data_IF_183643726819
#
_entry.id   IF_183643726819
#
_cell.length_a   1.000
_cell.length_b   1.000
_cell.length_c   1.000
_cell.angle_alpha   90.00
_cell.angle_beta   90.00
_cell.angle_gamma   90.00
#
_symmetry.space_group_name_H-M   'P 1'
#
loop_
_entity.id
_entity.type
_entity.pdbx_description
1 polymer ?
#
# COMPACT_ATOMS: atom_id res chain seq x y z
N UNK A 1 12.07 -12.46 -2.50
CA UNK A 1 11.16 -13.22 -2.92
C UNK A 1 10.40 -13.18 -0.96
N UNK A 2 9.61 -11.99 -0.94
CA UNK A 2 9.20 -12.18 0.70
C UNK A 2 7.88 -11.29 0.31
N UNK A 3 6.85 -11.30 -0.57
CA UNK A 3 5.54 -10.39 -1.15
C UNK A 3 4.59 -10.57 -0.27
N UNK A 4 4.59 -10.93 1.14
CA UNK A 4 3.48 -11.59 1.88
C UNK A 4 3.57 -11.38 3.04
N UNK A 5 4.10 -10.12 3.62
CA UNK A 5 3.78 -9.31 5.15
C UNK A 5 2.33 -8.89 4.21
N UNK A 6 1.05 -9.59 5.03
CA UNK A 6 -0.26 -9.45 4.48
C UNK A 6 -0.94 -8.32 5.15
N UNK A 7 -1.33 -8.37 3.76
CA UNK A 7 -2.18 -6.68 3.11
C UNK A 7 -3.73 -7.38 4.25
N UNK A 8 -3.92 -8.03 4.96
CA UNK A 8 -5.12 -7.66 5.69
C UNK A 8 -4.59 -6.67 7.52
N UNK A 9 -3.40 -6.63 7.87
CA UNK A 9 -3.07 -6.69 9.13
C UNK A 9 -3.34 -4.72 9.23
N UNK A 10 -3.10 -4.15 8.58
CA UNK A 10 -3.37 -2.64 8.63
C UNK A 10 -4.68 -2.04 8.56
N UNK A 11 -5.79 -2.81 7.50
CA UNK A 11 -6.81 -2.63 7.55
C UNK A 11 -7.70 -2.83 8.30
N UNK A 12 -7.54 -4.06 9.61
CA UNK A 12 -8.26 -4.48 10.46
C UNK A 12 -7.85 -3.60 11.64
N UNK A 13 -6.43 -2.76 11.99
CA UNK A 13 -6.03 -2.52 12.82
C UNK A 13 -6.59 -1.12 13.22
N UNK A 14 -7.38 -0.53 12.67
CA UNK A 14 -7.76 0.85 12.88
C UNK A 14 -9.36 0.47 13.90
N UNK A 15 -9.89 -0.99 14.27
CA UNK A 15 -11.32 -0.78 14.45
C UNK A 15 -11.41 -1.48 16.24
N UNK A 16 -10.54 -2.29 15.90
CA UNK A 16 -10.50 -3.03 17.10
C UNK A 16 -9.26 -3.42 18.31
N UNK A 17 -8.30 -2.68 17.80
CA UNK A 17 -6.95 -3.29 18.66
C UNK A 17 -6.63 -1.96 19.65
N UNK A 18 -7.41 -1.32 20.66
CA UNK A 18 -6.97 -0.47 21.43
C UNK A 18 -6.13 -0.87 22.29
N UNK A 19 -5.49 -1.54 22.55
CA UNK A 19 -4.89 -1.91 23.52
C UNK A 19 -3.61 -3.09 23.75
N UNK A 20 -2.36 -2.66 22.63
CA UNK A 20 -1.39 -3.51 23.83
C UNK A 20 -0.44 -4.52 22.67
N UNK A 21 -0.20 -3.94 21.24
CA UNK A 21 0.57 -4.38 20.03
C UNK A 21 1.63 -3.36 19.71
N UNK A 22 2.58 -3.00 20.72
CA UNK A 22 3.52 -2.10 19.69
C UNK A 22 4.20 -2.66 18.59
N UNK A 23 4.04 -3.21 17.23
CA UNK A 23 3.98 -3.58 15.89
C UNK A 23 5.14 -2.59 16.02
N UNK A 24 6.70 -3.16 15.54
CA UNK A 24 7.70 -2.37 15.18
C UNK A 24 7.96 -2.82 13.94
N UNK A 25 7.58 -1.67 13.27
CA UNK A 25 8.22 -1.97 11.29
C UNK A 25 9.22 -2.52 11.27
N UNK A 26 9.04 -3.08 10.02
CA UNK A 26 10.59 -4.31 9.94
C UNK A 26 11.17 -3.00 8.93
N UNK A 27 11.21 -2.28 9.07
CA UNK A 27 12.29 -1.54 8.21
C UNK A 27 11.56 -0.04 8.46
N UNK A 28 12.61 1.14 9.08
CA UNK A 28 12.45 2.69 8.63
C UNK A 28 11.18 2.81 7.54
N UNK A 29 9.75 3.21 7.53
CA UNK A 29 9.08 3.36 6.25
C UNK A 29 8.43 4.25 6.32
N UNK A 30 8.56 4.92 4.85
CA UNK A 30 7.78 6.69 4.47
C UNK A 30 6.38 6.41 3.87
N UNK A 31 5.22 7.20 4.18
CA UNK A 31 3.74 7.13 3.75
C UNK A 31 4.10 7.98 2.07
N UNK A 32 3.31 7.48 1.29
CA UNK A 32 3.60 8.44 -0.21
C UNK A 32 2.21 8.05 -0.87
N UNK A 33 2.03 9.09 -1.14
CA UNK A 33 0.67 8.84 -2.30
C UNK A 33 1.31 9.30 -3.50
N UNK A 34 1.19 8.49 -4.40
CA UNK A 34 1.58 8.63 -5.90
C UNK A 34 -0.05 7.81 -6.75
N UNK A 35 0.59 8.89 -7.81
CA UNK A 35 -0.88 8.81 -8.92
C UNK A 35 0.18 8.42 -10.30
N UNK A 36 0.59 7.39 -10.06
CA UNK A 36 1.20 6.90 -10.98
C UNK A 36 -0.01 6.43 -12.83
N UNK A 37 0.44 6.70 -14.04
CA UNK A 37 -0.33 6.35 -15.42
C UNK A 37 0.33 4.56 -15.41
N UNK A 38 1.20 3.82 -14.93
CA UNK A 38 1.09 2.44 -15.36
C UNK A 38 1.84 2.04 -14.10
N UNK A 39 1.89 0.60 -13.68
CA UNK A 39 1.86 -0.12 -13.14
C UNK A 39 2.04 -1.85 -13.12
N UNK A 40 2.33 -2.32 -12.34
CA UNK A 40 2.85 -3.90 -12.77
C UNK A 40 1.44 -4.47 -11.81
N UNK A 41 0.44 -4.87 -12.19
CA UNK A 41 -0.54 -5.65 -11.80
C UNK A 41 -0.15 -7.40 -11.17
N UNK A 42 -1.01 -7.66 -10.78
CA UNK A 42 -0.46 -9.33 -9.35
C UNK A 42 -0.01 -10.51 -10.37
N UNK A 43 -0.34 -10.11 -11.37
CA UNK A 43 0.36 -11.68 -12.87
C UNK A 43 1.80 -10.98 -13.13
N UNK A 44 2.34 -9.87 -13.08
CA UNK A 44 3.73 -9.53 -13.20
C UNK A 44 3.35 -8.28 -14.52
N UNK A 45 2.26 -8.03 -15.05
CA UNK A 45 2.34 -7.12 -16.29
C UNK A 45 1.98 -6.12 -16.36
N UNK A 46 2.66 -5.11 -16.75
CA UNK A 46 2.97 -3.51 -17.17
C UNK A 46 1.31 -3.35 -17.54
N UNK A 47 0.28 -2.15 -16.93
CA UNK A 47 -0.70 -1.69 -17.42
C UNK A 47 -0.67 -0.42 -16.85
N UNK A 48 -1.66 0.32 -17.83
CA UNK A 48 -1.79 1.36 -17.63
C UNK A 48 -2.80 1.47 -16.77
N UNK A 49 -2.95 2.54 -15.73
CA UNK A 49 -3.52 2.73 -14.80
C UNK A 49 -4.84 4.21 -15.31
N UNK A 50 -5.81 4.00 -15.54
CA UNK A 50 -6.81 5.18 -15.73
C UNK A 50 -6.48 6.06 -14.53
N UNK A 51 -6.23 7.57 -15.21
CA UNK A 51 -6.22 8.50 -13.95
C UNK A 51 -6.56 9.65 -14.96
N UNK A 52 -7.48 10.21 -15.18
CA UNK A 52 -7.89 11.41 -15.69
C UNK A 52 -8.95 12.40 -15.02
N UNK A 53 -8.92 13.70 -15.35
CA UNK A 53 -9.89 14.98 -14.95
C UNK A 53 -11.22 13.90 -14.97
N UNK A 54 -12.00 13.43 -15.00
CA UNK A 54 -13.29 12.72 -14.62
C UNK A 54 -13.01 11.82 -13.55
N UNK A 55 -11.73 11.30 -13.58
CA UNK A 55 -11.94 10.00 -12.73
C UNK A 55 -10.27 9.79 -12.38
N UNK A 56 -10.32 10.38 -11.16
CA UNK A 56 -8.53 10.68 -10.26
C UNK A 56 -8.93 9.26 -9.55
N UNK A 57 -7.50 8.87 -9.69
CA UNK A 57 -7.14 7.71 -8.76
C UNK A 57 -5.80 8.03 -7.93
N UNK A 58 -5.36 7.74 -6.90
CA UNK A 58 -4.04 7.78 -6.08
C UNK A 58 -3.73 6.72 -5.09
N UNK A 59 -2.57 6.29 -4.72
CA UNK A 59 -2.21 5.20 -4.28
C UNK A 59 -2.02 5.61 -2.92
N UNK A 60 -2.13 5.28 -1.60
CA UNK A 60 -1.42 5.19 -0.69
C UNK A 60 -0.33 3.96 -0.04
N UNK A 61 0.26 3.92 -0.39
CA UNK A 61 1.76 3.58 -0.69
C UNK A 61 2.78 3.54 0.69
N UNK A 62 3.14 2.52 1.84
CA UNK A 62 4.47 2.18 2.71
C UNK A 62 5.52 1.72 2.10
N UNK A 63 6.51 2.61 1.50
CA UNK A 63 7.92 2.11 1.53
C UNK A 63 8.63 2.05 2.28
N UNK A 64 9.31 0.97 2.38
CA UNK A 64 10.70 0.82 3.13
C UNK A 64 12.09 1.84 2.46
N UNK A 65 12.37 2.43 4.01
CA UNK A 65 13.79 3.42 3.29
C UNK A 65 15.30 2.92 3.18
#
# INVERSE_FOLDING_TARGET
MLQRCYNIAKMLCCILWYEYIHQIDACESKVEIVTPYWASNSAGKIRAIVNTQHFEQAIHQEVCS
#
